data_IF_392430416917
#
_entry.id   IF_392430416917
#
_cell.length_a   1.000
_cell.length_b   1.000
_cell.length_c   1.000
_cell.angle_alpha   90.00
_cell.angle_beta   90.00
_cell.angle_gamma   90.00
#
_symmetry.space_group_name_H-M   'P 1'
#
loop_
_entity.id
_entity.type
_entity.pdbx_description
1 polymer ?
#
# COMPACT_ATOMS: atom_id res chain seq x y z
N UNK A 1 10.94 -65.53 -51.95
CA UNK A 1 10.69 -65.08 -53.49
C UNK A 1 11.29 -63.40 -53.50
N UNK A 2 12.31 -63.50 -54.52
CA UNK A 2 12.82 -62.93 -55.98
C UNK A 2 12.48 -61.61 -56.07
N UNK A 3 13.63 -61.10 -56.75
CA UNK A 3 13.63 -59.58 -56.41
C UNK A 3 13.31 -59.37 -58.38
N UNK A 4 13.23 -58.53 -58.94
CA UNK A 4 13.52 -57.97 -60.05
C UNK A 4 12.39 -57.80 -61.49
N UNK A 5 11.90 -56.47 -62.07
CA UNK A 5 12.11 -55.37 -62.36
C UNK A 5 11.55 -54.23 -63.59
N UNK A 6 11.78 -53.44 -63.31
CA UNK A 6 11.86 -52.09 -63.77
C UNK A 6 10.39 -51.45 -64.96
N UNK A 7 10.13 -50.41 -65.17
CA UNK A 7 9.71 -49.33 -65.82
C UNK A 7 9.84 -47.88 -65.91
N UNK A 8 10.79 -47.45 -66.27
CA UNK A 8 10.56 -45.62 -66.45
C UNK A 8 9.97 -45.03 -67.10
N UNK A 9 10.05 -44.19 -66.63
CA UNK A 9 10.03 -42.41 -67.36
C UNK A 9 9.68 -41.12 -66.52
N UNK A 10 11.10 -40.17 -65.74
CA UNK A 10 11.75 -39.42 -66.32
C UNK A 10 10.69 -38.05 -66.42
N UNK A 11 10.64 -37.38 -65.66
CA UNK A 11 9.68 -35.90 -65.50
C UNK A 11 10.82 -34.83 -64.63
N UNK A 12 12.17 -34.58 -64.93
CA UNK A 12 12.60 -33.29 -63.99
C UNK A 12 12.21 -32.52 -64.23
N UNK A 13 12.01 -31.47 -63.14
CA UNK A 13 11.50 -30.13 -62.58
C UNK A 13 12.86 -29.42 -61.71
N UNK A 14 13.49 -29.37 -61.90
CA UNK A 14 14.60 -28.00 -61.11
C UNK A 14 13.92 -26.91 -61.39
N UNK A 15 13.42 -26.10 -60.01
CA UNK A 15 13.20 -24.82 -60.04
C UNK A 15 14.18 -24.34 -59.08
N UNK A 16 15.38 -24.28 -59.08
CA UNK A 16 16.04 -23.58 -57.90
C UNK A 16 15.37 -21.89 -58.37
N UNK A 17 15.31 -21.07 -57.56
CA UNK A 17 15.20 -19.63 -58.39
C UNK A 17 16.03 -19.08 -56.41
N UNK A 18 16.49 -18.17 -57.55
CA UNK A 18 17.52 -17.45 -56.00
C UNK A 18 17.35 -16.69 -55.19
N UNK A 19 17.76 -16.75 -53.93
CA UNK A 19 18.39 -15.13 -53.43
C UNK A 19 16.85 -14.24 -52.60
N UNK A 20 17.19 -14.81 -51.60
CA UNK A 20 17.52 -13.02 -50.58
C UNK A 20 17.49 -13.40 -49.42
N UNK A 21 18.90 -13.44 -48.56
CA UNK A 21 18.98 -12.96 -47.05
C UNK A 21 17.98 -12.25 -46.74
N UNK A 22 17.05 -12.25 -45.61
CA UNK A 22 16.58 -11.77 -44.92
C UNK A 22 17.21 -11.61 -43.74
N UNK A 23 18.07 -10.46 -43.63
CA UNK A 23 18.74 -9.88 -42.65
C UNK A 23 17.23 -9.77 -41.33
N UNK A 24 17.12 -10.80 -40.33
CA UNK A 24 16.15 -10.37 -39.72
C UNK A 24 16.05 -9.43 -39.00
N UNK A 25 14.89 -8.16 -39.46
CA UNK A 25 14.98 -7.20 -38.69
C UNK A 25 15.06 -7.01 -36.91
N UNK A 26 15.53 -6.58 -36.18
CA UNK A 26 15.36 -6.52 -34.44
C UNK A 26 14.19 -5.93 -34.88
N UNK A 27 13.07 -6.95 -34.25
CA UNK A 27 11.52 -6.39 -33.43
C UNK A 27 12.33 -4.91 -32.82
N UNK A 28 12.31 -4.06 -32.73
CA UNK A 28 12.01 -2.97 -32.31
C UNK A 28 10.70 -3.15 -30.82
N UNK A 29 11.46 -3.21 -30.25
CA UNK A 29 10.65 -3.54 -28.59
C UNK A 29 10.08 -1.76 -28.77
N UNK A 30 8.82 -2.01 -28.64
CA UNK A 30 7.96 -0.99 -28.45
C UNK A 30 8.55 -0.57 -26.82
N UNK A 31 8.86 0.86 -26.60
CA UNK A 31 9.31 1.07 -24.95
C UNK A 31 8.22 0.98 -24.34
N UNK A 32 8.87 -0.28 -23.89
CA UNK A 32 7.72 -0.75 -22.01
C UNK A 32 7.59 0.95 -21.51
N UNK A 33 6.28 0.73 -20.94
CA UNK A 33 5.70 1.75 -20.58
C UNK A 33 6.94 3.06 -19.58
N UNK A 34 7.34 3.87 -20.04
CA UNK A 34 8.43 4.41 -19.73
C UNK A 34 7.67 5.33 -18.14
N UNK A 35 8.29 4.43 -16.64
CA UNK A 35 8.23 4.60 -15.95
C UNK A 35 7.48 6.16 -15.29
N UNK A 36 6.36 6.23 -15.71
CA UNK A 36 5.27 7.46 -14.99
C UNK A 36 5.86 8.23 -14.42
N UNK A 37 6.89 9.19 -14.55
CA UNK A 37 6.90 10.30 -13.03
C UNK A 37 5.75 10.43 -12.17
N UNK A 38 5.71 9.76 -11.13
CA UNK A 38 4.49 10.07 -10.53
C UNK A 38 4.37 11.74 -10.51
N UNK A 39 2.99 12.06 -10.85
CA UNK A 39 2.65 13.38 -11.06
C UNK A 39 2.08 13.67 -9.80
N UNK A 40 3.22 14.44 -9.30
CA UNK A 40 2.53 15.50 -7.74
C UNK A 40 1.36 15.67 -7.51
N UNK A 41 0.60 14.58 -6.75
CA UNK A 41 -0.63 14.83 -5.98
C UNK A 41 -0.73 15.21 -5.20
N UNK A 42 -1.61 16.20 -5.31
CA UNK A 42 -1.61 17.39 -4.05
C UNK A 42 -2.13 16.98 -2.54
N UNK A 43 -2.24 17.48 -1.90
CA UNK A 43 -2.33 16.57 -0.60
C UNK A 43 -3.71 16.19 -0.49
N UNK A 44 -3.89 14.51 0.75
CA UNK A 44 -5.40 14.53 0.23
C UNK A 44 -6.84 14.98 0.49
N UNK A 45 -7.48 15.22 0.14
CA UNK A 45 -8.93 16.18 1.26
C UNK A 45 -9.38 15.31 2.14
N UNK A 46 -9.33 15.99 2.90
CA UNK A 46 -9.74 15.30 4.53
C UNK A 46 -10.83 14.37 4.65
N UNK A 47 -10.64 13.33 5.00
CA UNK A 47 -11.60 11.86 5.20
C UNK A 47 -11.02 11.22 6.46
N UNK A 48 -11.84 11.49 7.15
CA UNK A 48 -11.68 10.51 8.36
C UNK A 48 -11.69 9.14 8.32
N UNK A 49 -11.13 8.22 8.56
CA UNK A 49 -11.03 6.57 8.07
C UNK A 49 -11.25 6.55 9.38
N UNK A 50 -10.68 6.52 10.46
CA UNK A 50 -11.18 5.63 12.05
C UNK A 50 -11.14 6.68 12.70
N UNK A 51 -11.62 6.69 13.78
CA UNK A 51 -11.97 6.87 15.15
C UNK A 51 -11.85 6.48 17.01
N UNK A 52 -10.68 7.08 17.66
CA UNK A 52 -10.53 6.83 18.93
C UNK A 52 -10.80 7.70 20.02
N UNK A 53 -11.99 7.79 21.04
CA UNK A 53 -12.20 8.59 22.13
C UNK A 53 -12.43 10.14 21.69
N UNK A 54 -12.79 9.88 20.38
CA UNK A 54 -13.02 11.11 19.64
C UNK A 54 -12.00 12.23 18.90
N UNK A 55 -10.57 11.36 19.08
CA UNK A 55 -9.82 11.95 17.67
C UNK A 55 -9.79 11.40 16.67
N UNK A 56 -10.10 12.02 15.17
CA UNK A 56 -10.16 11.89 14.08
C UNK A 56 -8.98 11.13 13.15
N UNK A 57 -8.78 10.27 12.72
CA UNK A 57 -7.77 10.28 11.97
C UNK A 57 -7.94 10.40 10.73
N UNK A 58 -6.98 11.32 9.94
CA UNK A 58 -7.29 11.24 8.62
C UNK A 58 -6.68 10.47 8.08
N UNK A 59 -7.44 9.99 6.23
CA UNK A 59 -6.53 9.45 5.39
C UNK A 59 -5.41 9.72 4.76
N UNK A 60 -3.98 9.65 5.25
CA UNK A 60 -2.90 9.83 5.13
C UNK A 60 -2.04 10.25 3.60
N UNK A 61 -2.83 9.19 2.79
CA UNK A 61 -2.69 9.56 1.59
C UNK A 61 -3.84 9.90 0.79
N UNK A 62 -3.44 10.98 -0.40
CA UNK A 62 -4.26 11.17 -1.80
C UNK A 62 -4.82 9.92 -2.14
N UNK A 63 -6.37 10.45 -2.40
CA UNK A 63 -7.50 9.03 -2.35
C UNK A 63 -7.42 8.49 -3.82
N UNK A 64 -6.82 9.35 -4.96
CA UNK A 64 -6.33 8.62 -6.27
C UNK A 64 -5.15 7.86 -6.47
N UNK A 65 -4.42 7.55 -5.24
CA UNK A 65 -3.39 6.87 -5.04
C UNK A 65 -3.57 5.35 -3.50
N UNK A 66 -4.19 5.91 -2.70
CA UNK A 66 -4.87 4.68 -1.97
C UNK A 66 -5.20 3.21 -2.57
N UNK A 67 -4.38 2.27 -2.61
CA UNK A 67 -4.78 0.77 -3.35
C UNK A 67 -5.33 0.06 -2.41
N UNK A 68 -5.60 0.53 -0.72
CA UNK A 68 -6.27 -0.48 -0.29
C UNK A 68 -6.20 0.25 1.48
N UNK A 69 -7.27 0.07 1.90
CA UNK A 69 -7.45 0.37 3.56
C UNK A 69 -7.69 -1.14 4.39
N UNK A 70 -6.80 -1.37 5.06
CA UNK A 70 -6.59 -2.20 6.03
C UNK A 70 -6.53 -2.04 7.60
N UNK A 71 -7.21 -2.64 8.41
CA UNK A 71 -7.28 -2.78 9.72
C UNK A 71 -6.69 -4.61 10.26
N UNK A 72 -6.34 -4.16 11.37
CA UNK A 72 -5.43 -5.60 12.30
C UNK A 72 -5.36 -5.30 13.54
N UNK A 73 -5.55 -6.35 13.95
CA UNK A 73 -4.69 -6.30 15.78
C UNK A 73 -3.24 -6.12 15.64
N UNK A 74 -3.09 -5.16 16.74
CA UNK A 74 -1.50 -4.93 16.87
C UNK A 74 -1.30 -5.42 18.00
N UNK A 75 0.06 -5.65 18.56
CA UNK A 75 0.36 -6.42 19.76
C UNK A 75 0.58 -5.27 21.05
N UNK A 76 1.13 -5.52 21.89
CA UNK A 76 0.88 -4.65 23.58
C UNK A 76 0.85 -3.80 23.46
N UNK A 77 -0.42 -2.89 24.20
CA UNK A 77 -0.16 -1.34 24.12
C UNK A 77 -0.98 -0.38 22.98
N UNK A 78 -0.99 -1.10 21.58
CA UNK A 78 -2.04 -0.63 20.96
C UNK A 78 -3.36 -0.53 21.19
N UNK A 79 -4.39 0.82 21.33
CA UNK A 79 -5.53 1.31 21.28
C UNK A 79 -6.30 0.69 20.01
N UNK A 80 -7.59 0.51 20.19
CA UNK A 80 -8.62 0.23 19.62
C UNK A 80 -8.78 1.18 18.45
N UNK A 81 -8.89 1.00 17.54
CA UNK A 81 -9.72 2.28 16.84
C UNK A 81 -10.81 1.43 16.34
N UNK A 82 -11.96 2.62 15.69
CA UNK A 82 -13.30 2.33 15.42
C UNK A 82 -13.18 2.69 13.46
N UNK A 83 -13.30 1.74 12.85
CA UNK A 83 -13.43 2.00 10.79
C UNK A 83 -14.45 3.00 11.24
N UNK A 84 -14.57 3.97 9.98
CA UNK A 84 -15.93 4.77 9.76
C UNK A 84 -16.38 4.21 8.44
N UNK A 85 -15.80 3.13 7.95
CA UNK A 85 -15.87 2.43 6.14
C UNK A 85 -16.60 1.59 6.49
N UNK A 86 -16.85 1.22 5.34
CA UNK A 86 -17.68 -0.22 4.91
C UNK A 86 -16.79 -1.66 4.97
N UNK A 87 -16.63 -2.58 6.07
CA UNK A 87 -16.01 -3.86 5.52
C UNK A 87 -16.23 -4.43 4.29
N UNK A 88 -15.03 -4.98 3.56
CA UNK A 88 -15.45 -5.30 2.57
C UNK A 88 -15.60 -6.92 2.62
N UNK A 89 -14.88 -7.50 3.53
CA UNK A 89 -14.46 -9.12 3.80
C UNK A 89 -15.22 -9.23 5.08
N UNK A 90 -16.52 -8.79 5.23
CA UNK A 90 -17.44 -9.54 5.96
C UNK A 90 -18.02 -11.00 5.23
N UNK A 91 -18.26 -11.80 6.10
CA UNK A 91 -18.33 -13.38 5.98
C UNK A 91 -19.97 -13.17 5.85
N UNK A 92 -20.61 -14.07 5.07
CA UNK A 92 -22.14 -13.23 5.12
C UNK A 92 -23.09 -13.43 5.85
N UNK A 93 -22.88 -14.42 6.92
CA UNK A 93 -24.04 -14.16 8.24
C UNK A 93 -23.28 -13.18 8.82
N UNK A 94 -22.14 -12.50 9.14
CA UNK A 94 -21.89 -11.06 9.87
C UNK A 94 -22.58 -9.99 8.86
N UNK A 95 -22.83 -10.02 7.28
CA UNK A 95 -23.58 -8.82 6.18
C UNK A 95 -24.65 -9.49 6.99
N UNK A 96 -25.65 -10.59 7.53
CA UNK A 96 -27.21 -10.33 7.55
C UNK A 96 -27.50 -10.04 8.85
N UNK A 97 -26.14 -9.82 10.00
CA UNK A 97 -26.74 -9.83 11.38
C UNK A 97 -26.46 -7.98 11.08
N UNK A 98 -25.78 -6.97 10.08
CA UNK A 98 -25.49 -5.54 9.93
C UNK A 98 -26.51 -5.17 9.12
N UNK A 99 -27.07 -5.88 8.38
CA UNK A 99 -28.64 -4.96 7.62
C UNK A 99 -29.57 -5.61 8.23
N UNK A 100 -29.38 -5.78 9.58
CA UNK A 100 -30.68 -5.87 10.44
C UNK A 100 -30.34 -4.32 11.93
N UNK A 101 -29.04 -4.63 12.32
CA UNK A 101 -28.56 -3.53 13.17
C UNK A 101 -27.77 -2.34 12.82
N UNK A 102 -28.16 -2.21 11.41
CA UNK A 102 -27.55 -0.43 10.87
C UNK A 102 -26.09 -0.19 11.14
N UNK A 103 -25.64 -1.18 9.55
CA UNK A 103 -24.14 -0.60 9.34
C UNK A 103 -24.13 0.81 8.34
N UNK A 104 -23.04 1.91 9.14
CA UNK A 104 -23.16 2.84 8.69
C UNK A 104 -22.74 3.01 7.10
N UNK A 105 -23.00 3.76 6.60
CA UNK A 105 -22.33 4.14 4.98
C UNK A 105 -21.15 5.47 5.06
N UNK A 106 -20.31 4.27 5.33
CA UNK A 106 -18.84 4.99 5.10
C UNK A 106 -18.26 5.42 3.64
N UNK A 107 -17.91 6.35 3.16
CA UNK A 107 -17.81 6.67 1.51
C UNK A 107 -16.46 6.02 1.08
N UNK A 108 -16.04 4.85 1.69
CA UNK A 108 -14.78 4.08 1.35
C UNK A 108 -14.92 2.38 1.83
N UNK A 109 -14.40 1.58 0.90
CA UNK A 109 -14.20 0.15 1.89
C UNK A 109 -13.16 -0.18 2.56
N UNK A 110 -13.30 -0.78 3.22
CA UNK A 110 -11.81 -1.22 4.36
C UNK A 110 -12.06 -2.78 4.39
N UNK A 111 -10.95 -3.42 4.67
CA UNK A 111 -10.33 -5.22 4.92
C UNK A 111 -10.00 -5.32 6.29
N UNK A 112 -10.76 -5.95 6.86
CA UNK A 112 -10.36 -6.75 7.89
C UNK A 112 -9.16 -7.71 7.97
N UNK A 113 -7.66 -7.33 8.35
CA UNK A 113 -6.67 -8.43 7.59
C UNK A 113 -6.26 -9.46 8.55
N UNK A 114 -6.15 -9.19 9.86
CA UNK A 114 -6.29 -10.43 11.08
C UNK A 114 -7.83 -10.18 11.51
N UNK A 115 -7.82 -11.34 12.76
CA UNK A 115 -9.50 -11.30 13.46
C UNK A 115 -8.56 -11.05 14.69
N UNK A 116 -10.36 -9.83 15.29
CA UNK A 116 -9.55 -9.61 16.19
C UNK A 116 -9.61 -7.49 16.39
N UNK A 117 -9.29 -7.04 17.21
CA UNK A 117 -9.43 -5.99 17.64
C UNK A 117 -8.80 -4.92 16.11
N UNK A 118 -9.04 -3.96 15.54
CA UNK A 118 -8.83 -2.95 15.11
C UNK A 118 -7.80 -2.14 15.33
N UNK A 119 -6.62 -2.16 15.79
CA UNK A 119 -5.86 -2.12 16.86
C UNK A 119 -4.49 -1.30 15.65
N UNK A 120 -4.83 -1.44 14.16
CA UNK A 120 -3.72 -1.31 13.62
C UNK A 120 -4.67 -0.72 12.22
N UNK A 121 -3.71 0.92 11.37
CA UNK A 121 -4.71 0.89 10.01
C UNK A 121 -3.69 1.04 8.94
N UNK A 122 -3.16 0.09 7.84
CA UNK A 122 -2.80 0.46 6.62
C UNK A 122 -3.33 0.85 5.90
N UNK A 123 -2.92 1.68 5.24
CA UNK A 123 -3.59 2.45 3.89
C UNK A 123 -2.18 2.69 2.68
N UNK A 124 -3.01 1.50 2.26
CA UNK A 124 -1.80 0.90 0.74
C UNK A 124 -1.72 2.37 0.04
N UNK A 125 -0.42 2.17 -0.64
CA UNK A 125 -0.31 2.78 -1.65
C UNK A 125 1.06 2.54 -2.63
N UNK A 126 1.91 3.06 -3.50
CA UNK A 126 2.25 2.37 -4.31
C UNK A 126 4.11 3.29 -3.42
N UNK A 127 5.16 2.20 -3.41
CA UNK A 127 6.09 3.25 -3.14
C UNK A 127 6.74 4.56 -3.54
N UNK A 128 7.07 5.27 -2.69
CA UNK A 128 7.10 6.37 -3.15
C UNK A 128 6.19 7.64 -3.09
N UNK A 129 4.74 7.05 -2.68
CA UNK A 129 3.86 7.70 -2.23
C UNK A 129 3.95 8.81 -1.70
N UNK A 130 3.55 9.88 -1.98
CA UNK A 130 3.67 11.16 -0.63
C UNK A 130 2.58 10.73 0.78
N UNK A 131 3.00 11.01 1.77
CA UNK A 131 2.42 10.36 2.95
C UNK A 131 2.06 11.99 3.65
N UNK A 132 0.93 11.88 3.82
CA UNK A 132 0.71 13.20 4.54
C UNK A 132 0.43 12.94 6.25
N UNK A 133 -0.03 14.15 7.41
CA UNK A 133 0.01 13.84 8.53
C UNK A 133 -1.94 13.50 8.90
N UNK A 134 -1.86 12.71 9.93
CA UNK A 134 -3.48 12.03 9.56
C UNK A 134 -4.32 12.88 10.90
N UNK A 135 -3.12 13.15 11.63
CA UNK A 135 -3.91 14.63 12.57
C UNK A 135 -3.23 15.93 12.87
N UNK A 136 -4.11 17.05 13.19
CA UNK A 136 -2.87 18.00 13.78
C UNK A 136 -2.36 17.56 14.76
N UNK A 137 -0.85 18.08 15.45
CA UNK A 137 -0.58 17.91 15.91
C UNK A 137 1.31 18.15 16.22
N UNK A 138 2.29 18.02 16.85
CA UNK A 138 3.17 18.12 17.06
C UNK A 138 4.57 16.46 16.96
N UNK A 139 5.36 17.05 16.24
CA UNK A 139 6.09 15.58 15.84
C UNK A 139 6.37 15.43 17.32
N UNK A 140 7.21 14.30 17.99
CA UNK A 140 7.62 14.27 19.13
C UNK A 140 8.49 13.15 18.98
N UNK A 141 8.55 11.93 17.68
CA UNK A 141 10.05 11.28 17.98
C UNK A 141 10.34 10.86 16.19
N UNK A 142 11.42 10.94 15.81
CA UNK A 142 11.51 9.91 14.68
C UNK A 142 12.41 9.18 14.90
N UNK A 143 12.33 7.62 14.34
CA UNK A 143 13.47 6.96 14.78
C UNK A 143 13.61 6.06 13.48
N UNK A 144 14.57 4.95 13.21
CA UNK A 144 14.53 4.31 12.12
C UNK A 144 13.23 3.08 12.58
N UNK A 145 12.80 2.50 11.58
CA UNK A 145 12.00 1.92 11.50
C UNK A 145 12.64 0.22 11.55
N UNK A 146 12.88 -0.73 12.33
CA UNK A 146 13.80 -1.71 12.35
C UNK A 146 13.31 -2.74 11.71
N UNK A 147 13.37 -3.61 11.28
CA UNK A 147 12.81 -5.07 10.67
C UNK A 147 13.95 -5.92 10.40
N UNK A 148 13.89 -7.38 11.24
CA UNK A 148 15.39 -8.27 11.88
C UNK A 148 16.81 -7.13 11.82
N UNK A 149 16.58 -6.53 12.66
CA UNK A 149 17.65 -5.79 13.28
C UNK A 149 18.19 -4.64 11.91
N UNK A 150 17.58 -4.31 10.95
CA UNK A 150 17.75 -3.77 10.12
C UNK A 150 17.10 -2.48 9.77
N UNK A 151 17.16 -1.14 9.25
CA UNK A 151 16.55 -0.07 9.13
C UNK A 151 16.01 -0.11 7.36
N UNK A 152 14.68 0.11 7.41
CA UNK A 152 13.45 -0.10 6.55
C UNK A 152 12.67 1.08 6.27
N UNK A 153 13.21 1.86 6.95
CA UNK A 153 12.23 3.32 6.94
C UNK A 153 12.43 3.82 8.19
N UNK A 154 11.63 5.06 8.49
CA UNK A 154 11.06 5.35 10.09
C UNK A 154 9.72 5.18 11.03
N UNK A 155 10.16 5.57 11.89
CA UNK A 155 8.99 5.59 13.11
C UNK A 155 8.76 7.10 13.05
N UNK A 156 7.67 7.91 12.87
CA UNK A 156 7.02 9.14 12.68
C UNK A 156 6.09 8.95 14.55
N UNK A 157 6.51 9.23 15.21
CA UNK A 157 5.40 9.72 16.55
C UNK A 157 5.06 11.28 16.45
N UNK A 158 3.57 11.50 16.68
CA UNK A 158 2.54 12.54 16.19
C UNK A 158 2.25 12.62 17.80
N UNK A 159 2.15 13.74 18.61
CA UNK A 159 1.53 14.00 19.34
C UNK A 159 0.21 14.80 19.19
N UNK A 160 -1.37 14.24 18.92
CA UNK A 160 -2.08 14.86 18.53
C UNK A 160 -2.80 16.36 19.72
N UNK A 161 -2.81 17.10 19.02
CA UNK A 161 -3.44 18.94 19.58
C UNK A 161 -4.09 18.32 20.50
N UNK A 162 -5.62 17.65 19.84
CA UNK A 162 -6.54 17.18 20.26
C UNK A 162 -6.90 16.12 21.23
N UNK A 163 -5.60 15.14 21.90
CA UNK A 163 -5.95 14.12 22.52
C UNK A 163 -4.33 14.15 22.69
N UNK A 164 -3.46 14.95 23.96
CA UNK A 164 -2.22 15.08 24.06
C UNK A 164 -1.90 14.12 24.99
N UNK A 165 -2.73 13.21 25.51
CA UNK A 165 -2.03 11.96 25.89
C UNK A 165 -1.98 10.49 25.13
N UNK A 166 -1.91 10.99 23.88
CA UNK A 166 -1.66 9.97 22.89
C UNK A 166 -1.16 10.00 21.77
N UNK A 167 -0.36 9.09 21.55
CA UNK A 167 0.93 8.62 20.23
C UNK A 167 0.06 8.28 19.08
N UNK A 168 0.14 9.19 18.05
CA UNK A 168 0.09 8.53 16.74
C UNK A 168 1.36 7.85 16.13
N UNK A 169 1.51 6.86 15.82
CA UNK A 169 2.52 6.32 15.35
C UNK A 169 2.59 6.14 13.60
N UNK A 170 3.10 6.28 12.96
CA UNK A 170 3.51 6.05 11.60
C UNK A 170 4.62 5.69 11.62
N UNK A 171 4.85 4.78 10.64
CA UNK A 171 5.64 3.49 9.90
C UNK A 171 5.55 2.97 8.33
N UNK A 172 6.65 2.35 8.01
CA UNK A 172 6.63 1.94 6.59
C UNK A 172 6.90 3.33 5.47
N UNK A 173 7.53 4.28 6.23
CA UNK A 173 7.60 5.36 5.65
C UNK A 173 9.16 5.76 5.80
N UNK A 174 10.11 6.77 4.60
CA UNK A 174 10.78 7.82 4.34
C UNK A 174 10.90 9.29 4.74
N UNK A 175 10.87 9.83 5.83
CA UNK A 175 10.49 10.78 6.79
C UNK A 175 10.61 12.18 5.63
N UNK A 176 9.81 12.68 5.52
CA UNK A 176 10.08 14.21 4.92
C UNK A 176 11.81 15.06 5.69
N UNK A 177 12.50 15.47 4.56
CA UNK A 177 13.66 16.20 5.08
C UNK A 177 13.15 17.41 5.71
N UNK A 178 12.37 17.69 6.09
CA UNK A 178 11.92 19.47 6.26
C UNK A 178 11.19 18.98 7.92
N UNK A 179 10.82 17.79 8.09
CA UNK A 179 10.42 17.50 9.19
C UNK A 179 11.86 17.13 10.21
N UNK A 180 11.44 18.11 11.75
CA UNK A 180 12.04 18.07 12.95
C UNK A 180 11.45 17.21 13.95
N UNK A 181 11.82 16.66 14.87
CA UNK A 181 11.37 16.78 16.73
C UNK A 181 11.08 18.29 17.32
N UNK A 182 9.40 18.56 17.57
CA UNK A 182 8.90 19.48 17.65
C UNK A 182 8.03 20.34 16.18
N UNK A 183 8.37 19.83 15.27
CA UNK A 183 7.63 20.54 14.24
C UNK A 183 6.20 20.59 14.32
N UNK A 184 5.71 21.52 14.23
CA UNK A 184 3.68 21.65 14.08
C UNK A 184 3.33 20.97 12.63
N UNK A 185 2.08 19.95 12.70
CA UNK A 185 1.75 19.55 11.37
C UNK A 185 0.20 19.84 11.56
N UNK A 186 -0.30 19.92 10.39
CA UNK A 186 -1.48 20.03 9.99
C UNK A 186 -2.04 18.72 9.04
N UNK A 187 -3.49 17.96 9.82
CA UNK A 187 -4.03 16.84 8.88
C UNK A 187 -4.14 17.31 7.81
N UNK A 188 -3.89 15.87 7.10
CA UNK A 188 -4.40 15.66 5.93
C UNK A 188 -3.37 16.86 4.57
N UNK A 189 -2.42 18.07 5.43
CA UNK A 189 -1.70 19.25 4.61
C UNK A 189 -0.62 19.24 4.74
N UNK A 190 0.34 18.93 5.62
CA UNK A 190 1.41 18.41 6.38
C UNK A 190 1.93 17.23 5.40
N UNK A 191 3.10 17.06 4.83
CA UNK A 191 3.43 15.82 4.13
C UNK A 191 4.33 15.41 5.39
N UNK A 192 4.42 14.43 5.79
CA UNK A 192 5.39 13.71 6.85
C UNK A 192 6.45 13.07 5.98
N UNK A 193 6.30 11.88 4.76
CA UNK A 193 7.02 11.49 3.68
C UNK A 193 6.93 10.69 2.98
N UNK A 194 7.29 9.30 2.60
CA UNK A 194 6.93 8.78 1.52
C UNK A 194 7.20 6.84 1.89
N UNK A 195 6.35 6.55 1.42
CA UNK A 195 5.94 5.01 1.52
C UNK A 195 7.47 4.57 1.02
N UNK A 196 7.46 3.69 1.73
CA UNK A 196 8.99 2.54 1.61
C UNK A 196 8.59 0.95 1.17
N UNK A 197 9.29 0.82 -0.19
CA UNK A 197 9.41 -0.60 -0.45
C UNK A 197 9.29 -1.92 0.20
N UNK A 198 8.52 -2.27 0.87
CA UNK A 198 8.58 -3.19 1.84
C UNK A 198 8.59 -4.86 0.89
N UNK A 199 7.97 -5.13 -0.07
CA UNK A 199 7.75 -6.16 -0.84
C UNK A 199 8.67 -6.94 -0.91
N UNK A 200 10.00 -6.95 -0.92
CA UNK A 200 11.45 -8.13 -1.17
C UNK A 200 11.63 -7.86 0.36
N UNK A 201 11.26 -8.04 1.38
CA UNK A 201 11.18 -7.84 2.88
C UNK A 201 10.70 -8.70 3.38
N UNK A 202 9.18 -8.21 3.70
CA UNK A 202 8.05 -9.42 4.12
C UNK A 202 6.70 -9.23 3.28
N UNK A 203 5.75 -9.96 3.45
CA UNK A 203 4.76 -10.80 2.38
C UNK A 203 3.63 -10.22 3.32
N UNK A 204 3.63 -8.73 2.99
CA UNK A 204 2.31 -8.07 3.86
C UNK A 204 1.25 -8.45 3.51
N UNK A 205 0.40 -8.29 4.53
CA UNK A 205 -1.48 -8.86 4.56
C UNK A 205 -2.12 -8.25 3.56
N UNK A 206 -2.28 -6.47 3.27
CA UNK A 206 -2.86 -6.18 2.16
C UNK A 206 -2.42 -6.36 0.79
N UNK A 207 -1.40 -7.23 0.69
CA UNK A 207 -1.21 -7.55 -0.38
C UNK A 207 -1.40 -8.42 -1.22
N UNK A 208 -3.25 -9.25 -0.32
CA UNK A 208 -4.38 -10.17 -0.80
C UNK A 208 -5.31 -9.21 -1.47
N UNK A 209 -4.79 -7.71 -1.32
CA UNK A 209 -6.66 -6.89 -1.46
C UNK A 209 -5.81 -6.18 -2.54
N UNK A 210 -4.27 -6.17 -3.07
CA UNK A 210 -3.90 -5.18 -3.91
C UNK A 210 -3.12 -5.19 -4.74
N UNK A 211 -3.14 -4.43 -5.72
CA UNK A 211 -1.90 -4.84 -7.28
C UNK A 211 -0.59 -4.68 -7.10
N UNK A 212 0.09 -4.53 -5.99
CA UNK A 212 1.06 -3.50 -5.59
C UNK A 212 1.71 -4.16 -4.67
N UNK A 213 1.79 -5.30 -4.52
CA UNK A 213 2.86 -6.09 -3.14
C UNK A 213 2.61 -6.14 -1.71
N UNK A 214 0.94 -4.56 -1.92
CA UNK A 214 1.01 -4.67 -0.17
C UNK A 214 1.37 -3.23 0.49
N UNK A 215 2.16 -2.72 -0.23
CA UNK A 215 3.13 -1.61 0.35
C UNK A 215 1.90 -0.37 0.72
N UNK A 216 2.45 0.08 1.73
CA UNK A 216 1.77 0.87 2.52
C UNK A 216 2.56 1.57 3.90
N UNK A 217 1.44 2.61 4.32
CA UNK A 217 1.73 3.26 5.88
C UNK A 217 0.87 2.81 6.96
N UNK A 218 1.73 2.51 7.58
CA UNK A 218 0.94 1.41 8.98
C UNK A 218 0.32 2.82 10.43
N UNK A 219 -0.36 2.77 10.54
CA UNK A 219 -0.94 3.83 11.61
C UNK A 219 -1.49 3.22 12.74
N UNK A 220 -0.99 3.18 14.00
CA UNK A 220 -0.84 2.94 15.57
C UNK A 220 -1.10 3.61 16.40
N UNK A 221 -2.17 3.81 17.28
CA UNK A 221 -2.07 5.08 18.76
C UNK A 221 -1.80 4.06 19.76
N UNK A 222 -1.14 4.57 20.66
CA UNK A 222 -0.56 4.09 21.58
C UNK A 222 -1.03 5.45 22.91
N UNK A 223 -1.14 5.35 24.32
CA UNK A 223 -0.78 6.03 24.95
C UNK A 223 0.83 6.63 25.33
N UNK A 224 0.66 8.03 25.62
CA UNK A 224 2.06 8.38 25.73
C UNK A 224 2.61 8.27 26.75
N UNK A 225 2.57 7.68 27.67
CA UNK A 225 2.39 7.41 28.85
C UNK A 225 3.46 5.37 28.47
N UNK A 226 2.75 4.84 27.21
CA UNK A 226 3.21 3.69 26.94
C UNK A 226 4.46 3.84 26.05
N UNK A 227 5.27 4.84 25.65
CA UNK A 227 6.43 5.00 25.00
C UNK A 227 7.49 4.81 25.62
N UNK A 228 8.15 3.67 25.24
CA UNK A 228 9.12 3.48 25.72
C UNK A 228 10.76 4.10 24.58
N UNK A 229 11.66 3.88 25.26
CA UNK A 229 12.85 4.73 24.02
C UNK A 229 13.08 4.11 23.27
#
# INVERSE_FOLDING_TARGET
>A
MLTVVMGALIGTLLITAFGQGATREPSQALPGPASRLPVPVGPPTPLTVALHSGLRIQLPVAQSRVTAIGYHSSGDGALPLTPLGRQGNEGALARLAHKIFGGGGGGFVYYQLSGGETAALDVGALPGTDVYAPVDGTIVGISDYILDGRPYGSRIDIQPSAAPSLVVSLTHLSPDPALTVGSTIAASSTKVGRVVDLSGVETQALSRYTQDAGNHVAIELRAAANLLP
#
